data_IF_313900473048
#
_entry.id   IF_313900473048
#
_cell.length_a   1.000
_cell.length_b   1.000
_cell.length_c   1.000
_cell.angle_alpha   90.00
_cell.angle_beta   90.00
_cell.angle_gamma   90.00
#
_symmetry.space_group_name_H-M   'P 1'
#
loop_
_entity.id
_entity.type
_entity.pdbx_description
1 polymer ?
#
# COMPACT_ATOMS: atom_id res chain seq x y z
N UNK A 1 49.47 -1.30 30.67
CA UNK A 1 49.71 0.44 29.62
C UNK A 1 49.01 0.27 28.76
N UNK A 2 47.55 0.36 29.55
CA UNK A 2 46.43 1.36 29.81
C UNK A 2 46.80 2.32 28.68
N UNK A 3 45.92 3.16 28.01
CA UNK A 3 44.45 3.80 28.21
C UNK A 3 43.17 3.15 26.87
N UNK A 4 42.15 2.78 26.56
CA UNK A 4 41.17 3.25 27.36
C UNK A 4 40.65 4.53 27.37
N UNK A 5 39.45 4.80 26.50
CA UNK A 5 38.62 5.48 26.31
C UNK A 5 37.21 5.02 25.65
N UNK A 6 36.24 4.98 26.50
CA UNK A 6 34.88 4.23 25.85
C UNK A 6 34.09 5.49 26.25
N UNK A 7 33.76 5.92 25.15
CA UNK A 7 32.41 6.85 25.33
C UNK A 7 31.24 6.50 24.98
N UNK A 8 30.43 6.81 26.18
CA UNK A 8 29.14 6.04 25.88
C UNK A 8 27.98 7.18 26.85
N UNK A 9 27.45 7.91 25.80
CA UNK A 9 26.38 8.94 26.21
C UNK A 9 25.28 8.56 25.47
N UNK A 10 24.38 7.84 26.35
CA UNK A 10 22.82 8.30 25.70
C UNK A 10 21.92 7.93 27.57
N UNK A 11 22.09 8.76 28.40
CA UNK A 11 20.84 9.55 29.26
C UNK A 11 20.07 10.37 28.79
N UNK A 12 18.92 9.52 28.09
CA UNK A 12 17.61 11.20 28.03
C UNK A 12 16.58 10.07 28.21
N UNK A 13 16.16 9.90 29.64
CA UNK A 13 15.23 10.26 30.34
C UNK A 13 13.96 10.63 29.81
N UNK A 14 13.12 9.48 29.47
CA UNK A 14 11.76 10.09 28.26
C UNK A 14 10.82 10.09 29.69
N UNK A 15 10.38 11.19 30.10
CA UNK A 15 9.48 11.73 30.87
C UNK A 15 8.02 11.10 30.18
N UNK A 16 7.15 9.85 30.43
CA UNK A 16 5.87 9.73 30.54
C UNK A 16 4.75 11.06 30.92
N UNK A 17 4.41 11.44 29.61
CA UNK A 17 3.14 12.26 30.07
C UNK A 17 2.27 11.31 29.38
N UNK A 18 1.00 11.34 30.58
CA UNK A 18 -0.16 10.73 30.67
C UNK A 18 -1.37 11.77 30.96
N UNK A 19 -2.23 12.15 30.01
CA UNK A 19 -3.64 12.50 30.11
C UNK A 19 -4.70 11.74 30.41
N UNK A 20 -5.46 11.46 31.97
CA UNK A 20 -6.10 11.04 31.91
C UNK A 20 -7.40 11.66 31.70
N UNK A 21 -8.54 11.22 30.92
CA UNK A 21 -9.87 11.67 30.73
C UNK A 21 -10.80 11.01 31.46
N UNK A 22 -12.07 12.11 32.31
CA UNK A 22 -12.91 11.81 33.02
C UNK A 22 -14.08 10.96 32.65
N UNK A 23 -14.27 10.11 33.52
CA UNK A 23 -15.35 9.00 32.84
C UNK A 23 -16.66 9.85 33.95
N UNK A 24 -17.90 10.66 32.94
CA UNK A 24 -18.95 11.07 33.12
C UNK A 24 -20.05 10.18 33.37
N UNK A 25 -20.64 9.79 34.87
CA UNK A 25 -21.81 9.29 35.42
C UNK A 25 -22.99 9.73 34.76
N UNK A 26 -23.87 9.07 34.11
CA UNK A 26 -25.28 9.11 33.80
C UNK A 26 -26.03 7.94 34.19
N UNK A 27 -26.88 8.05 35.88
CA UNK A 27 -28.00 6.97 35.86
C UNK A 27 -29.24 7.26 35.71
N UNK A 28 -29.71 6.31 35.61
CA UNK A 28 -31.40 6.37 36.21
C UNK A 28 -32.88 6.06 35.34
N UNK A 29 -33.77 4.75 35.72
CA UNK A 29 -35.19 4.62 35.99
C UNK A 29 -35.42 4.62 34.30
N UNK A 30 -36.50 3.54 34.94
CA UNK A 30 -37.27 2.51 35.83
C UNK A 30 -37.92 1.95 34.86
N UNK A 31 -38.09 0.36 34.77
CA UNK A 31 -39.15 -0.73 34.57
C UNK A 31 -40.42 -0.50 34.65
N UNK A 32 -41.61 -0.47 34.06
CA UNK A 32 -42.26 -1.89 34.83
C UNK A 32 -42.53 -2.93 33.94
N UNK A 33 -42.50 -4.46 34.36
CA UNK A 33 -43.07 -5.69 33.37
C UNK A 33 -44.59 -5.39 33.38
N UNK A 34 -45.07 -6.71 32.21
CA UNK A 34 -46.29 -6.50 31.79
C UNK A 34 -46.25 -7.93 31.12
N UNK A 35 -46.72 -9.67 31.46
CA UNK A 35 -47.22 -10.19 31.13
C UNK A 35 -47.83 -10.41 29.86
N UNK A 36 -47.92 -11.53 29.02
CA UNK A 36 -48.53 -11.73 28.01
C UNK A 36 -48.12 -12.95 26.97
N UNK A 37 -49.04 -14.49 27.07
CA UNK A 37 -48.67 -15.48 26.68
C UNK A 37 -48.88 -15.40 25.35
N UNK A 38 -47.76 -16.18 24.53
CA UNK A 38 -48.71 -17.46 23.27
C UNK A 38 -49.23 -16.51 21.83
N UNK A 39 -48.34 -16.48 20.68
CA UNK A 39 -48.89 -17.61 19.71
C UNK A 39 -47.33 -17.68 18.80
N UNK A 40 -47.15 -18.86 18.49
CA UNK A 40 -46.01 -19.23 17.38
C UNK A 40 -46.31 -18.90 16.12
N UNK A 41 -46.06 -17.77 15.62
CA UNK A 41 -45.72 -17.61 13.60
C UNK A 41 -44.48 -16.27 13.58
N UNK A 42 -43.23 -17.03 13.28
CA UNK A 42 -42.14 -16.43 12.65
C UNK A 42 -42.07 -16.25 11.30
N UNK A 43 -43.04 -15.76 10.83
CA UNK A 43 -42.47 -15.50 9.76
C UNK A 43 -41.58 -14.16 9.41
N UNK A 44 -40.28 -14.51 9.52
CA UNK A 44 -39.32 -13.27 9.54
C UNK A 44 -39.18 -12.71 8.16
N UNK A 45 -40.62 -11.84 8.68
CA UNK A 45 -40.35 -10.56 7.37
C UNK A 45 -38.90 -9.69 7.61
N UNK A 46 -38.08 -9.90 7.27
CA UNK A 46 -37.03 -8.49 6.63
C UNK A 46 -37.41 -7.42 6.85
N UNK A 47 -37.79 -7.27 8.20
CA UNK A 47 -37.53 -5.24 8.46
C UNK A 47 -35.98 -4.85 8.02
N UNK A 48 -35.67 -4.43 7.54
CA UNK A 48 -33.79 -3.55 7.31
C UNK A 48 -34.22 -2.50 8.87
N UNK A 49 -33.54 -3.32 9.60
CA UNK A 49 -32.85 -2.46 10.96
C UNK A 49 -32.24 -1.33 10.91
N UNK A 50 -33.64 0.00 10.66
CA UNK A 50 -32.95 0.60 10.10
C UNK A 50 -32.45 1.55 11.31
N UNK A 51 -31.86 1.30 12.06
CA UNK A 51 -31.21 2.09 13.47
C UNK A 51 -29.72 1.33 13.50
N UNK A 52 -29.16 0.41 12.47
CA UNK A 52 -27.43 0.10 12.63
C UNK A 52 -27.08 0.98 11.45
N UNK A 53 -26.14 1.57 12.43
CA UNK A 53 -25.07 2.70 11.33
C UNK A 53 -23.93 1.66 10.87
N UNK A 54 -23.57 1.88 9.15
CA UNK A 54 -22.37 0.58 8.74
C UNK A 54 -21.50 1.29 8.74
N UNK A 55 -20.96 2.38 9.94
CA UNK A 55 -20.10 3.48 9.58
C UNK A 55 -18.67 2.24 10.09
N UNK A 56 -19.06 1.60 11.45
CA UNK A 56 -18.32 0.53 11.60
C UNK A 56 -19.00 -0.43 11.54
N UNK A 57 -17.44 -1.45 11.45
CA UNK A 57 -17.68 -2.97 11.15
C UNK A 57 -17.26 -3.74 12.28
N UNK A 58 -17.97 -5.19 12.19
CA UNK A 58 -17.77 -6.07 13.13
C UNK A 58 -16.28 -6.59 12.40
N UNK A 59 -14.83 -6.71 12.62
CA UNK A 59 -14.04 -7.63 12.27
C UNK A 59 -14.21 -8.99 13.04
N UNK A 60 -14.29 -10.20 12.29
CA UNK A 60 -13.97 -11.05 12.72
C UNK A 60 -12.92 -12.01 11.73
N UNK A 61 -12.43 -13.10 12.45
CA UNK A 61 -11.40 -14.45 11.54
C UNK A 61 -12.34 -15.09 10.53
N UNK A 62 -11.90 -15.51 9.96
CA UNK A 62 -12.47 -15.58 8.67
C UNK A 62 -13.55 -17.04 9.05
N UNK A 63 -14.37 -17.58 8.23
CA UNK A 63 -15.72 -18.30 8.44
C UNK A 63 -14.48 -19.75 8.03
N UNK A 64 -14.88 -20.75 8.09
CA UNK A 64 -14.93 -22.84 7.97
C UNK A 64 -14.40 -22.64 6.34
N UNK A 65 -15.15 -21.93 5.54
CA UNK A 65 -15.31 -22.08 4.01
C UNK A 65 -14.83 -21.13 3.30
N UNK A 66 -13.59 -20.38 3.96
CA UNK A 66 -12.51 -19.33 3.30
C UNK A 66 -11.48 -19.37 3.42
N UNK A 67 -11.19 -20.50 3.30
CA UNK A 67 -9.87 -21.09 2.81
C UNK A 67 -9.01 -20.39 1.76
N UNK A 68 -9.63 -19.87 1.05
CA UNK A 68 -8.86 -19.01 -0.06
C UNK A 68 -8.77 -17.75 0.48
N UNK A 69 -8.80 -17.08 1.21
CA UNK A 69 -8.33 -15.97 1.71
C UNK A 69 -7.44 -16.53 3.07
N UNK A 70 -7.26 -17.71 3.01
CA UNK A 70 -6.02 -18.06 4.28
C UNK A 70 -4.63 -17.49 3.74
N UNK A 71 -4.48 -16.75 4.46
CA UNK A 71 -2.50 -16.13 4.26
C UNK A 71 -2.82 -15.06 3.30
N UNK A 72 -3.60 -14.65 3.04
CA UNK A 72 -4.21 -13.36 2.22
C UNK A 72 -4.30 -12.44 3.22
N UNK A 73 -2.99 -11.26 3.31
CA UNK A 73 -2.65 -10.73 4.44
C UNK A 73 -3.32 -9.31 3.85
N UNK A 74 -3.72 -8.82 2.39
CA UNK A 74 -4.35 -7.47 1.91
C UNK A 74 -5.79 -7.89 1.68
N UNK A 75 -6.54 -8.82 1.75
CA UNK A 75 -7.97 -9.39 0.97
C UNK A 75 -8.69 -9.37 2.42
N UNK A 76 -9.99 -8.90 1.94
CA UNK A 76 -10.94 -8.94 2.97
C UNK A 76 -12.32 -9.73 2.54
N UNK A 77 -13.20 -10.37 3.72
CA UNK A 77 -14.80 -10.62 3.10
C UNK A 77 -15.50 -9.46 3.68
N UNK A 78 -16.71 -8.83 2.98
CA UNK A 78 -17.39 -8.16 4.30
C UNK A 78 -19.17 -8.35 3.60
N UNK A 79 -20.13 -7.91 4.52
CA UNK A 79 -21.80 -8.16 4.57
C UNK A 79 -21.46 -7.22 3.15
N UNK A 80 -22.96 -7.63 2.33
CA UNK A 80 -23.32 -6.96 1.03
C UNK A 80 -23.92 -5.53 1.44
N UNK A 81 -24.13 -5.46 2.65
CA UNK A 81 -25.38 -4.48 3.06
C UNK A 81 -24.26 -2.97 3.66
N UNK A 82 -23.11 -3.47 4.03
CA UNK A 82 -22.06 -2.95 4.72
C UNK A 82 -20.97 -2.40 3.28
N UNK A 83 -20.93 -3.59 2.30
CA UNK A 83 -20.26 -2.51 1.38
C UNK A 83 -20.92 -1.40 0.30
N UNK A 84 -22.72 -1.89 0.49
CA UNK A 84 -23.19 -1.07 -0.62
C UNK A 84 -23.54 0.06 0.19
N UNK A 85 -23.13 0.56 1.61
CA UNK A 85 -23.61 1.51 2.43
C UNK A 85 -22.54 2.34 2.46
N UNK A 86 -21.35 1.85 1.90
CA UNK A 86 -20.22 2.37 1.41
C UNK A 86 -19.84 2.90 0.37
N UNK A 87 -20.71 2.50 -0.87
CA UNK A 87 -20.32 2.27 -2.03
C UNK A 87 -19.56 1.35 -2.39
N UNK A 88 -18.74 0.72 -1.52
CA UNK A 88 -17.96 -0.54 -2.39
C UNK A 88 -18.34 -1.60 -2.93
N UNK A 89 -17.76 -2.21 -3.68
CA UNK A 89 -17.65 -3.52 -4.63
C UNK A 89 -16.63 -4.71 -4.07
N UNK A 90 -16.67 -5.68 -4.46
CA UNK A 90 -15.28 -6.72 -4.64
C UNK A 90 -14.56 -5.84 -6.25
N UNK A 91 -13.19 -5.79 -5.30
CA UNK A 91 -12.18 -5.21 -6.28
C UNK A 91 -11.66 -3.97 -5.53
N UNK A 92 -12.24 -2.82 -4.93
CA UNK A 92 -12.22 -1.82 -4.20
C UNK A 92 -11.51 -1.80 -2.99
N UNK A 93 -10.59 -0.75 -2.53
CA UNK A 93 -9.77 -0.88 -1.43
C UNK A 93 -10.53 0.04 -0.34
N UNK A 94 -10.28 -0.56 0.72
CA UNK A 94 -10.75 0.25 1.83
C UNK A 94 -9.39 0.19 3.00
N UNK A 95 -9.80 0.99 3.71
CA UNK A 95 -9.12 1.28 4.95
C UNK A 95 -9.67 0.64 6.16
N UNK A 96 -9.22 -0.18 6.89
CA UNK A 96 -10.04 -0.73 8.63
C UNK A 96 -9.20 -0.07 9.75
N UNK A 97 -9.88 0.63 10.40
CA UNK A 97 -9.42 1.55 11.64
C UNK A 97 -9.78 0.88 12.83
N UNK A 98 -9.18 0.69 13.70
CA UNK A 98 -9.21 0.11 14.95
C UNK A 98 -9.51 1.41 15.89
N UNK A 99 -10.21 1.52 17.24
CA UNK A 99 -10.59 2.33 18.33
C UNK A 99 -9.61 2.82 18.81
N UNK A 100 -7.69 2.17 18.81
CA UNK A 100 -6.69 2.78 19.57
C UNK A 100 -5.97 2.88 17.84
N UNK A 101 -6.56 3.45 17.10
CA UNK A 101 -6.03 4.26 16.02
C UNK A 101 -4.82 3.23 14.81
N UNK A 102 -4.93 2.04 15.06
CA UNK A 102 -3.94 1.19 13.81
C UNK A 102 -5.11 0.89 13.01
N UNK A 103 -4.48 1.12 12.20
CA UNK A 103 -5.40 0.69 11.05
C UNK A 103 -4.06 0.13 9.64
N UNK A 104 -4.91 -0.23 8.40
CA UNK A 104 -4.52 -0.69 7.25
C UNK A 104 -5.41 -0.66 5.94
N UNK A 105 -4.70 -0.92 5.03
CA UNK A 105 -5.55 -0.74 3.59
C UNK A 105 -5.69 -2.48 3.25
N UNK A 106 -6.53 -3.06 2.81
CA UNK A 106 -7.42 -3.82 2.21
C UNK A 106 -8.31 -4.00 0.97
N UNK A 107 -8.34 -4.84 0.12
CA UNK A 107 -8.92 -4.98 -1.15
C UNK A 107 -10.18 -6.22 -0.40
N UNK A 108 -11.38 -5.31 -1.29
CA UNK A 108 -12.90 -6.34 -0.89
C UNK A 108 -12.85 -7.68 -2.07
N UNK A 109 -12.37 -8.64 -1.27
CA UNK A 109 -12.34 -9.89 -2.29
C UNK A 109 -13.53 -10.49 -2.29
N UNK A 110 -14.26 -10.85 -1.59
CA UNK A 110 -15.36 -11.37 -1.11
C UNK A 110 -16.71 -10.25 -1.01
N UNK A 111 -17.81 -10.39 -1.41
CA UNK A 111 -18.78 -10.12 -0.75
C UNK A 111 -19.94 -11.06 -0.66
N UNK A 112 -20.14 -11.49 0.45
CA UNK A 112 -20.59 -12.27 1.61
C UNK A 112 -21.73 -11.79 2.45
N UNK A 113 -22.63 -12.60 1.87
CA UNK A 113 -24.08 -12.55 3.82
C UNK A 113 -23.54 -12.64 4.74
N UNK A 114 -23.56 -12.24 5.60
CA UNK A 114 -23.69 -12.46 7.04
C UNK A 114 -23.98 -12.52 8.44
N UNK A 115 -24.35 -13.27 9.22
CA UNK A 115 -25.12 -13.22 10.28
C UNK A 115 -24.23 -12.94 11.43
N UNK A 116 -24.75 -12.17 12.36
CA UNK A 116 -24.87 -10.68 12.81
C UNK A 116 -24.46 -10.05 11.14
N UNK A 117 -25.14 -8.59 10.50
CA UNK A 117 -24.49 -8.07 9.26
C UNK A 117 -23.31 -7.00 9.93
N UNK A 118 -22.83 -6.64 9.10
CA UNK A 118 -21.41 -5.17 9.41
C UNK A 118 -20.69 -6.35 9.53
N UNK A 119 -20.57 -7.69 9.27
CA UNK A 119 -19.12 -8.49 9.35
C UNK A 119 -18.21 -8.45 8.16
N UNK A 120 -16.97 -7.75 8.76
CA UNK A 120 -15.62 -7.80 7.94
C UNK A 120 -14.83 -9.22 8.56
N UNK A 121 -14.60 -10.03 7.29
CA UNK A 121 -13.43 -11.18 7.71
C UNK A 121 -12.68 -11.04 7.39
N UNK A 122 -10.97 -11.62 7.69
CA UNK A 122 -10.03 -11.19 7.35
C UNK A 122 -8.96 -12.48 8.20
N UNK A 123 -8.27 -12.73 7.31
CA UNK A 123 -6.98 -13.98 7.93
C UNK A 123 -6.27 -13.76 8.98
N UNK A 124 -5.55 -14.15 9.94
CA UNK A 124 -4.80 -14.00 10.66
C UNK A 124 -3.66 -12.70 10.21
N UNK A 125 -3.39 -13.30 9.38
CA UNK A 125 -2.49 -12.32 8.68
C UNK A 125 -2.72 -11.32 7.97
N UNK A 126 -4.26 -10.96 7.77
CA UNK A 126 -4.48 -9.26 7.58
C UNK A 126 -5.12 -8.95 8.74
N UNK A 127 -5.45 -9.55 9.85
CA UNK A 127 -5.24 -8.80 11.41
C UNK A 127 -4.46 -8.50 11.76
N UNK A 128 -3.28 -9.03 11.89
CA UNK A 128 -1.77 -8.62 11.96
C UNK A 128 -1.27 -7.10 11.17
N UNK A 129 -1.80 -6.61 10.36
CA UNK A 129 -1.55 -5.33 9.49
C UNK A 129 -2.42 -4.35 10.35
N UNK A 130 -3.19 -4.57 11.19
CA UNK A 130 -3.74 -3.60 12.35
C UNK A 130 -3.12 -3.71 13.72
N UNK A 131 -2.14 -4.35 13.74
CA UNK A 131 -1.30 -3.91 14.90
C UNK A 131 0.41 -4.00 15.22
N UNK A 132 0.56 -2.71 14.76
CA UNK A 132 2.41 -2.72 14.19
C UNK A 132 2.56 -1.96 14.80
N UNK A 133 2.06 -0.80 15.69
CA UNK A 133 2.88 -0.17 16.54
C UNK A 133 3.49 -0.34 17.97
N UNK A 134 3.02 -1.18 18.43
CA UNK A 134 3.42 -1.97 19.70
C UNK A 134 4.28 -3.24 19.74
N UNK A 135 4.68 -3.56 18.63
CA UNK A 135 5.99 -4.71 18.04
C UNK A 135 7.22 -4.63 18.19
N UNK A 136 7.86 -5.51 18.91
CA UNK A 136 9.21 -5.06 18.44
C UNK A 136 9.78 -5.40 17.62
N UNK A 137 10.24 -5.36 16.76
CA UNK A 137 10.69 -5.38 15.23
C UNK A 137 11.84 -6.60 15.76
N UNK A 138 12.27 -7.39 14.52
CA UNK A 138 13.23 -8.34 14.61
C UNK A 138 14.17 -7.95 13.18
N UNK A 139 15.26 -8.56 13.40
CA UNK A 139 16.10 -8.67 12.18
C UNK A 139 15.68 -9.15 10.92
N UNK A 140 14.23 -9.79 10.56
CA UNK A 140 13.73 -10.69 9.67
C UNK A 140 12.38 -9.49 8.74
N UNK A 141 12.29 -8.24 10.07
CA UNK A 141 11.93 -7.13 9.43
C UNK A 141 12.92 -6.28 8.74
N UNK A 142 14.17 -6.59 8.56
CA UNK A 142 14.91 -5.60 7.72
C UNK A 142 14.57 -5.33 6.40
N UNK A 143 14.84 -4.37 6.09
CA UNK A 143 14.40 -3.41 4.52
C UNK A 143 15.32 -4.55 3.26
N UNK A 144 16.20 -5.25 3.49
CA UNK A 144 17.02 -5.97 2.87
C UNK A 144 16.39 -7.21 2.44
N UNK A 145 15.13 -7.63 2.86
CA UNK A 145 14.70 -9.37 3.19
C UNK A 145 13.07 -9.10 2.75
N UNK A 146 12.29 -9.79 2.02
CA UNK A 146 11.13 -9.52 1.85
C UNK A 146 10.18 -9.41 2.94
N UNK A 147 9.21 -8.63 2.87
CA UNK A 147 8.36 -8.47 3.53
C UNK A 147 7.46 -9.73 4.13
N UNK A 148 7.95 -10.92 4.36
CA UNK A 148 7.23 -12.17 4.66
C UNK A 148 5.44 -11.70 5.70
N UNK A 149 4.49 -12.65 5.00
CA UNK A 149 3.27 -12.61 5.57
C UNK A 149 3.55 -13.06 7.50
N UNK A 150 3.08 -12.86 8.36
CA UNK A 150 3.04 -12.71 9.54
C UNK A 150 1.62 -13.68 10.40
N UNK A 151 1.59 -14.81 10.47
CA UNK A 151 0.70 -15.71 10.85
C UNK A 151 0.85 -16.64 12.18
N UNK A 152 1.92 -15.81 13.43
CA UNK A 152 1.65 -16.71 14.73
C UNK A 152 1.06 -15.19 15.62
N UNK A 153 0.23 -14.69 14.77
CA UNK A 153 -0.16 -13.45 15.67
C UNK A 153 -2.16 -13.15 15.05
N UNK A 154 -3.16 -13.47 16.56
CA UNK A 154 -4.44 -13.06 15.88
C UNK A 154 -4.90 -11.75 16.80
N UNK A 155 -5.77 -11.38 16.37
CA UNK A 155 -6.40 -9.94 17.42
C UNK A 155 -7.23 -10.52 17.91
N UNK A 156 -7.74 -10.05 19.06
CA UNK A 156 -9.11 -11.25 19.41
C UNK A 156 -9.88 -11.48 18.46
N UNK A 157 -10.67 -12.73 18.76
CA UNK A 157 -11.86 -13.17 17.95
C UNK A 157 -12.92 -12.14 17.43
N UNK A 158 -13.04 -11.09 17.86
CA UNK A 158 -13.96 -10.06 17.21
C UNK A 158 -13.79 -9.15 17.74
N UNK A 159 -13.50 -7.91 16.84
CA UNK A 159 -13.59 -6.41 17.10
C UNK A 159 -14.53 -5.45 16.34
N UNK A 160 -15.13 -4.15 16.92
CA UNK A 160 -15.52 -3.00 16.18
C UNK A 160 -14.02 -2.26 15.65
N UNK A 161 -14.52 -1.81 14.11
CA UNK A 161 -13.69 -0.97 13.09
C UNK A 161 -14.05 0.27 12.89
N UNK A 162 -13.52 1.18 12.72
CA UNK A 162 -14.28 2.48 11.39
C UNK A 162 -13.85 1.70 9.97
N UNK A 163 -15.02 2.02 8.95
CA UNK A 163 -14.19 1.56 7.74
C UNK A 163 -14.00 3.09 6.85
N UNK A 164 -13.36 3.23 6.26
CA UNK A 164 -13.19 4.46 5.32
C UNK A 164 -12.84 3.81 3.73
N UNK A 165 -13.44 4.67 3.00
CA UNK A 165 -13.13 3.75 1.33
C UNK A 165 -12.36 4.78 0.87
N UNK A 166 -12.09 6.12 0.90
CA UNK A 166 -10.25 6.53 0.19
C UNK A 166 -9.27 6.10 1.45
N UNK A 167 -8.66 5.67 1.04
CA UNK A 167 -6.78 5.18 1.39
C UNK A 167 -6.46 5.91 1.61
N UNK A 168 -6.38 7.57 0.55
CA UNK A 168 -5.23 7.95 0.85
C UNK A 168 -5.79 9.04 1.72
N UNK A 169 -4.88 10.45 2.28
CA UNK A 169 -5.27 11.53 3.31
C UNK A 169 -5.01 12.47 2.23
N UNK A 170 -6.05 12.86 1.54
CA UNK A 170 -5.47 14.30 0.76
C UNK A 170 -5.47 15.66 1.62
N UNK A 171 -5.40 15.86 2.88
CA UNK A 171 -5.49 16.79 3.84
C UNK A 171 -3.93 17.35 4.14
N UNK A 172 -3.26 16.19 4.22
CA UNK A 172 -2.42 16.02 4.76
C UNK A 172 -0.86 16.43 3.69
N UNK A 173 -0.03 16.52 3.92
CA UNK A 173 1.16 17.13 3.73
C UNK A 173 2.28 15.85 3.65
N UNK A 174 2.91 15.08 2.75
CA UNK A 174 3.72 14.07 2.61
C UNK A 174 4.78 14.20 4.18
N UNK A 175 5.16 15.37 4.58
CA UNK A 175 5.68 15.52 5.69
C UNK A 175 4.58 14.69 7.11
N UNK A 176 3.94 15.19 6.88
CA UNK A 176 2.38 15.15 8.10
C UNK A 176 2.54 13.76 7.96
N UNK A 177 2.21 12.98 6.83
CA UNK A 177 2.00 11.90 6.74
C UNK A 177 2.76 10.64 6.93
N UNK A 178 4.27 10.88 6.94
CA UNK A 178 5.27 10.19 6.74
C UNK A 178 5.39 10.31 8.41
N UNK A 179 5.21 11.48 9.27
CA UNK A 179 5.25 11.54 10.72
C UNK A 179 3.69 10.84 11.42
N UNK A 180 2.38 10.64 10.82
CA UNK A 180 1.70 10.22 11.19
C UNK A 180 1.59 8.27 10.66
N UNK A 181 2.57 7.52 9.98
CA UNK A 181 2.34 6.75 9.23
C UNK A 181 1.24 6.39 8.31
N UNK A 182 0.50 7.65 7.20
CA UNK A 182 -0.58 7.70 6.61
C UNK A 182 -0.26 7.32 5.07
N UNK A 183 -0.57 7.24 4.32
CA UNK A 183 -0.64 7.00 3.10
C UNK A 183 -1.45 8.52 2.28
N UNK A 184 -0.26 9.03 1.36
CA UNK A 184 -0.92 10.18 -0.01
C UNK A 184 -0.96 10.42 -1.45
N UNK A 185 -1.46 10.83 -1.48
CA UNK A 185 -1.57 10.83 -3.19
C UNK A 185 -0.45 12.08 -3.88
N UNK A 186 -0.04 12.06 -4.94
CA UNK A 186 0.91 13.21 -5.84
C UNK A 186 0.49 12.81 -6.98
N UNK A 187 0.28 13.37 -8.09
CA UNK A 187 -0.29 13.48 -9.16
C UNK A 187 0.71 14.80 -9.94
N UNK A 188 1.81 14.47 -10.52
CA UNK A 188 2.31 16.16 -11.44
C UNK A 188 1.73 15.90 -13.05
N UNK A 189 1.14 16.42 -13.10
CA UNK A 189 0.82 16.45 -14.77
C UNK A 189 1.56 16.93 -15.57
N UNK A 190 1.83 16.17 -16.77
CA UNK A 190 2.87 16.24 -17.76
C UNK A 190 2.37 16.50 -19.25
N UNK A 191 3.07 15.56 -19.94
CA UNK A 191 2.58 14.64 -21.44
C UNK A 191 1.64 13.83 -21.02
N UNK A 192 0.83 13.62 -22.00
CA UNK A 192 -0.40 13.03 -21.89
C UNK A 192 -0.16 11.47 -22.47
N UNK A 193 1.01 11.04 -23.60
CA UNK A 193 1.23 10.19 -24.53
C UNK A 193 2.09 9.28 -22.82
N UNK A 194 2.79 9.81 -22.12
CA UNK A 194 3.67 8.87 -21.30
C UNK A 194 3.39 9.50 -19.62
N UNK A 195 3.00 8.15 -18.58
CA UNK A 195 2.99 7.96 -17.75
C UNK A 195 4.10 7.54 -16.99
N UNK A 196 4.47 8.17 -15.57
CA UNK A 196 5.50 7.81 -14.76
C UNK A 196 4.56 7.15 -13.59
N UNK A 197 4.71 5.83 -12.86
CA UNK A 197 3.96 5.41 -11.77
C UNK A 197 4.93 4.86 -10.52
N UNK A 198 4.49 5.32 -9.28
CA UNK A 198 5.06 4.32 -8.55
C UNK A 198 3.99 4.11 -7.40
N UNK A 199 2.74 2.75 -7.44
CA UNK A 199 1.77 2.44 -6.90
C UNK A 199 2.26 2.25 -5.18
N UNK A 200 3.70 2.10 -5.04
CA UNK A 200 3.98 1.52 -3.58
C UNK A 200 5.02 2.69 -3.30
N UNK A 201 4.83 3.52 -3.05
CA UNK A 201 5.93 4.74 -3.21
C UNK A 201 6.18 4.93 -1.28
N UNK A 202 7.04 6.28 -1.01
CA UNK A 202 7.51 6.16 0.15
C UNK A 202 8.28 5.13 0.88
N UNK A 203 7.44 4.46 2.16
CA UNK A 203 8.10 3.84 2.90
C UNK A 203 7.81 1.83 2.37
N UNK A 204 6.61 2.26 1.06
CA UNK A 204 6.08 0.54 1.01
C UNK A 204 7.09 0.25 0.31
N UNK A 205 7.59 0.61 -0.81
CA UNK A 205 9.18 0.25 -1.60
C UNK A 205 10.07 1.78 -2.16
N UNK A 206 10.64 1.81 -0.84
CA UNK A 206 11.13 3.45 -0.98
C UNK A 206 12.28 3.66 -2.15
N UNK A 207 12.35 5.01 -2.51
CA UNK A 207 12.92 5.48 -3.62
C UNK A 207 12.16 4.87 -5.27
N UNK A 208 10.60 4.51 -5.31
CA UNK A 208 10.24 4.59 -6.35
C UNK A 208 9.23 5.40 -6.63
N UNK A 209 8.66 5.86 -5.74
CA UNK A 209 8.15 7.45 -5.87
C UNK A 209 9.15 8.51 -6.02
N UNK A 210 10.30 8.68 -5.94
CA UNK A 210 11.14 9.75 -5.92
C UNK A 210 11.90 9.25 -7.72
N UNK A 211 11.66 8.07 -8.03
CA UNK A 211 11.96 7.70 -9.55
C UNK A 211 11.07 7.93 -10.58
N UNK A 212 9.83 7.83 -9.94
CA UNK A 212 8.79 8.25 -11.16
C UNK A 212 8.64 9.82 -11.26
N UNK A 213 8.85 10.48 -10.14
CA UNK A 213 8.43 11.83 -10.00
C UNK A 213 10.17 12.48 -10.71
N UNK A 214 11.33 11.85 -11.00
CA UNK A 214 12.63 12.14 -11.21
C UNK A 214 12.48 12.33 -13.19
N UNK A 215 11.38 11.07 -13.67
CA UNK A 215 11.04 10.67 -14.87
C UNK A 215 10.07 11.72 -15.49
N UNK A 216 9.37 11.84 -14.48
CA UNK A 216 8.07 13.12 -14.31
C UNK A 216 9.16 14.30 -15.23
N UNK A 217 9.90 14.77 -14.03
CA UNK A 217 10.54 15.55 -14.17
C UNK A 217 11.28 16.07 -15.74
N UNK A 218 11.92 15.29 -16.17
CA UNK A 218 12.98 14.62 -16.97
C UNK A 218 12.68 14.59 -18.25
N UNK A 219 11.71 13.80 -18.41
CA UNK A 219 10.61 13.56 -19.59
C UNK A 219 9.32 14.03 -19.90
N UNK A 220 9.19 15.05 -19.04
CA UNK A 220 8.05 15.69 -18.66
C UNK A 220 7.31 14.77 -18.92
N UNK A 221 6.76 13.59 -18.24
CA UNK A 221 5.86 12.70 -17.91
C UNK A 221 4.71 12.62 -17.02
N UNK A 222 3.53 12.72 -17.36
CA UNK A 222 2.40 12.65 -16.21
C UNK A 222 3.04 11.77 -14.75
N UNK A 223 3.37 11.69 -13.82
CA UNK A 223 3.99 11.18 -13.09
C UNK A 223 2.81 11.03 -11.63
N UNK A 224 1.81 10.01 -11.21
CA UNK A 224 1.07 9.59 -9.99
C UNK A 224 2.26 8.43 -9.23
N UNK A 225 1.95 8.93 -7.70
CA UNK A 225 2.71 8.44 -7.05
C UNK A 225 1.75 8.02 -5.71
N UNK A 226 1.52 6.59 -4.99
CA UNK A 226 0.99 6.39 -4.10
C UNK A 226 2.47 6.68 -2.67
N UNK A 227 2.18 7.55 -1.53
CA UNK A 227 3.41 7.56 -1.14
C UNK A 227 2.97 6.83 0.34
N UNK A 228 3.16 5.64 1.10
CA UNK A 228 2.75 5.34 2.04
C UNK A 228 3.98 5.19 3.59
N UNK A 229 3.41 6.06 4.62
CA UNK A 229 4.39 5.01 5.80
C UNK A 229 3.81 4.14 6.86
N UNK A 230 4.59 3.95 7.77
CA UNK A 230 4.07 3.03 8.78
C UNK A 230 4.94 3.59 9.78
N UNK A 231 4.31 2.50 10.90
CA UNK A 231 4.72 2.88 12.55
C UNK A 231 6.71 2.38 12.56
N UNK A 232 7.00 1.86 12.03
CA UNK A 232 8.50 1.57 11.65
C UNK A 232 9.29 1.90 10.35
N UNK A 233 10.09 2.23 10.43
CA UNK A 233 11.44 2.47 9.21
C UNK A 233 11.46 0.93 8.36
N UNK A 234 11.57 -0.05 9.42
CA UNK A 234 11.61 -1.33 8.63
C UNK A 234 10.45 -2.41 7.76
N UNK A 235 9.87 -1.55 6.76
CA UNK A 235 9.01 -2.74 6.24
C UNK A 235 7.40 -2.64 6.90
N UNK A 236 7.12 -1.36 7.62
CA UNK A 236 5.80 -1.06 8.63
C UNK A 236 4.93 -0.48 7.47
N UNK A 237 5.13 0.22 6.53
CA UNK A 237 4.72 1.14 5.62
C UNK A 237 3.93 -0.24 4.37
N UNK A 238 5.04 -1.06 4.12
CA UNK A 238 4.50 -2.24 3.07
C UNK A 238 3.30 -3.00 4.16
N UNK A 239 3.94 -2.97 4.53
CA UNK A 239 2.65 -4.20 5.78
C UNK A 239 1.43 -3.60 5.82
N UNK A 240 1.42 -2.23 6.18
CA UNK A 240 0.40 -1.19 6.36
C UNK A 240 -0.76 -1.01 5.07
N UNK A 241 0.13 -0.54 4.30
CA UNK A 241 -0.24 -0.24 2.58
C UNK A 241 -0.58 -0.80 1.33
N UNK A 242 0.42 -1.80 1.41
CA UNK A 242 0.85 -2.51 0.38
C UNK A 242 -0.46 -3.50 -0.74
N UNK A 243 -0.91 -3.07 -1.16
CA UNK A 243 -1.89 -3.49 -2.02
C UNK A 243 -1.82 -4.03 -3.11
N UNK A 244 -1.44 -5.32 -4.31
CA UNK A 244 -1.17 -5.32 -5.57
C UNK A 244 -1.02 -4.72 -6.57
N UNK A 245 -0.02 -4.34 -7.86
CA UNK A 245 -0.73 -3.54 -8.14
C UNK A 245 -2.06 -3.97 -9.65
N UNK A 246 -1.99 -5.26 -9.11
CA UNK A 246 -3.38 -6.20 -9.91
C UNK A 246 -4.29 -5.53 -9.66
N UNK A 247 -4.80 -5.46 -8.23
CA UNK A 247 -5.91 -4.91 -7.48
C UNK A 247 -6.06 -3.50 -7.39
N UNK A 248 -4.99 -2.94 -7.23
CA UNK A 248 -5.57 -1.13 -7.44
C UNK A 248 -6.45 -0.49 -7.99
N UNK A 249 -7.08 -0.04 -7.44
CA UNK A 249 -8.79 0.78 -7.95
C UNK A 249 -8.39 2.46 -8.17
N UNK A 250 -8.97 2.51 -8.67
CA UNK A 250 -9.27 4.20 -8.68
C UNK A 250 -10.06 5.39 -8.18
N UNK A 251 -11.21 3.95 -7.92
CA UNK A 251 -12.27 4.25 -6.82
C UNK A 251 -11.90 4.70 -5.35
N UNK A 252 -10.41 3.90 -5.17
CA UNK A 252 -10.19 3.90 -4.00
C UNK A 252 -8.85 5.32 -3.94
N UNK A 253 -8.38 5.74 -4.97
CA UNK A 253 -7.20 6.61 -5.16
C UNK A 253 -7.48 8.10 -5.93
N UNK A 254 -8.34 8.88 -5.34
CA UNK A 254 -8.68 9.96 -5.96
C UNK A 254 -8.17 10.72 -7.32
N UNK A 255 -6.58 10.82 -7.13
CA UNK A 255 -5.80 11.34 -8.34
C UNK A 255 -5.40 10.21 -8.93
N UNK A 256 -5.18 8.84 -8.99
CA UNK A 256 -5.11 8.41 -9.79
C UNK A 256 -7.01 8.34 -10.79
N UNK A 257 -8.14 8.21 -10.40
CA UNK A 257 -8.86 8.55 -10.69
C UNK A 257 -8.60 9.75 -11.81
N UNK A 258 -8.52 10.87 -11.76
CA UNK A 258 -8.11 11.92 -12.58
C UNK A 258 -7.54 11.86 -13.97
N UNK A 259 -6.39 10.31 -14.40
CA UNK A 259 -5.52 10.16 -15.18
C UNK A 259 -6.34 8.48 -15.34
N UNK A 260 -7.66 7.78 -14.69
CA UNK A 260 -7.56 6.31 -15.28
C UNK A 260 -8.13 6.49 -16.48
N UNK A 261 -8.64 7.26 -17.17
CA UNK A 261 -9.10 7.39 -18.57
C UNK A 261 -8.58 7.74 -19.20
N UNK A 262 -7.12 8.41 -19.09
CA UNK A 262 -6.20 9.11 -20.10
C UNK A 262 -5.70 7.54 -20.99
N UNK A 263 -5.52 7.55 -22.04
CA UNK A 263 -5.15 6.77 -23.37
C UNK A 263 -3.59 7.27 -23.59
N UNK A 264 -2.57 6.61 -22.12
CA UNK A 264 -1.21 6.82 -22.85
C UNK A 264 -0.57 5.98 -23.73
N UNK A 265 0.07 6.69 -24.45
CA UNK A 265 1.24 5.68 -25.28
C UNK A 265 1.90 4.58 -24.94
N UNK A 266 2.52 5.13 -23.52
CA UNK A 266 3.68 4.26 -22.34
C UNK A 266 3.29 4.90 -21.23
N UNK A 267 3.26 3.41 -20.26
CA UNK A 267 3.48 3.80 -19.01
C UNK A 267 4.31 2.88 -18.21
N UNK A 268 5.01 3.87 -17.43
CA UNK A 268 6.33 3.20 -16.63
C UNK A 268 6.03 3.33 -14.83
N UNK A 269 5.99 1.39 -14.87
CA UNK A 269 5.67 1.20 -12.79
C UNK A 269 7.45 1.23 -12.76
N UNK A 270 7.63 1.58 -11.54
CA UNK A 270 8.73 1.29 -10.73
C UNK A 270 8.57 1.00 -9.51
N UNK A 271 8.73 -1.05 -9.58
CA UNK A 271 8.67 -2.14 -8.38
C UNK A 271 9.59 -2.62 -8.20
N UNK A 272 9.44 -2.26 -6.65
CA UNK A 272 10.45 -3.00 -5.63
C UNK A 272 10.03 -4.66 -5.58
N UNK A 273 11.58 -5.36 -5.92
CA UNK A 273 11.19 -6.75 -5.50
C UNK A 273 12.22 -7.42 -4.71
N UNK A 274 12.38 -8.43 -4.58
CA UNK A 274 13.41 -9.13 -3.61
C UNK A 274 14.49 -9.88 -3.48
N UNK A 275 14.43 -10.26 -5.12
CA UNK A 275 15.45 -10.74 -6.77
C UNK A 275 16.51 -9.49 -6.23
N UNK A 276 17.75 -10.29 -6.43
CA UNK A 276 18.72 -9.17 -6.67
C UNK A 276 18.62 -8.28 -8.13
N UNK A 277 19.57 -7.22 -8.48
CA UNK A 277 19.11 -6.58 -9.54
C UNK A 277 18.50 -5.63 -9.71
N UNK A 278 18.23 -5.68 -10.97
CA UNK A 278 17.14 -4.68 -12.60
C UNK A 278 16.61 -5.35 -13.19
N UNK A 279 15.49 -5.43 -13.69
CA UNK A 279 15.05 -6.59 -14.70
C UNK A 279 13.84 -5.35 -15.23
N UNK A 280 13.98 -5.46 -16.84
CA UNK A 280 13.06 -4.50 -17.62
C UNK A 280 11.72 -5.16 -18.27
N UNK A 281 10.55 -5.63 -17.30
CA UNK A 281 9.58 -6.57 -17.59
C UNK A 281 8.27 -5.29 -18.70
N UNK A 282 7.05 -5.71 -18.72
CA UNK A 282 6.33 -5.29 -19.01
C UNK A 282 5.28 -6.12 -20.28
N UNK A 283 4.14 -5.53 -20.87
CA UNK A 283 3.50 -5.35 -22.00
C UNK A 283 4.56 -4.82 -23.20
N UNK A 284 5.39 -3.95 -23.06
CA UNK A 284 5.49 -3.28 -24.21
C UNK A 284 6.83 -3.92 -25.12
N UNK A 285 6.90 -3.83 -26.43
CA UNK A 285 7.65 -4.83 -26.93
C UNK A 285 9.08 -5.03 -26.59
N UNK A 286 9.51 -6.18 -27.13
CA UNK A 286 11.12 -6.47 -26.66
C UNK A 286 12.31 -5.20 -27.22
N UNK A 287 12.10 -4.38 -28.27
CA UNK A 287 12.99 -3.21 -28.78
C UNK A 287 13.05 -1.98 -27.34
N UNK A 288 11.31 -1.89 -27.10
CA UNK A 288 11.65 -0.51 -26.27
C UNK A 288 12.33 -1.26 -24.85
N UNK A 289 11.48 -2.27 -24.18
CA UNK A 289 12.31 -2.95 -22.87
C UNK A 289 13.95 -2.90 -23.06
N UNK A 290 14.53 -3.05 -24.71
CA UNK A 290 16.20 -3.27 -24.46
C UNK A 290 16.49 -1.87 -24.52
N UNK A 291 15.81 -0.89 -25.55
CA UNK A 291 16.04 0.46 -25.26
C UNK A 291 16.09 1.53 -23.68
N UNK A 292 15.38 1.01 -22.88
CA UNK A 292 15.20 1.30 -21.43
C UNK A 292 16.17 0.70 -20.85
N UNK A 293 16.50 -0.86 -21.03
CA UNK A 293 17.72 -1.34 -20.10
C UNK A 293 18.95 -1.00 -20.35
N UNK A 294 19.52 -0.34 -21.78
CA UNK A 294 20.53 -0.10 -21.88
C UNK A 294 20.65 1.37 -21.80
N UNK A 295 19.59 2.33 -21.62
CA UNK A 295 19.84 3.59 -21.29
C UNK A 295 20.08 3.55 -19.94
N UNK A 296 19.26 2.68 -19.26
CA UNK A 296 19.33 2.29 -17.56
C UNK A 296 21.26 1.74 -17.51
N UNK A 297 21.57 0.94 -17.79
CA UNK A 297 22.69 0.20 -17.88
C UNK A 297 23.65 1.61 -18.01
N UNK A 298 23.99 2.15 -19.36
CA UNK A 298 24.97 3.66 -19.86
C UNK A 298 24.71 4.87 -18.62
N UNK A 299 23.94 4.60 -17.72
CA UNK A 299 23.64 5.76 -17.16
C UNK A 299 24.47 5.34 -15.73
N UNK A 300 24.32 3.96 -14.92
CA UNK A 300 24.53 3.19 -14.12
C UNK A 300 26.67 3.08 -13.80
N UNK A 301 27.11 2.93 -12.75
CA UNK A 301 28.61 3.61 -12.73
C UNK A 301 28.56 1.57 -13.11
N UNK A 302 29.92 1.34 -13.49
CA UNK A 302 30.42 0.39 -13.43
C UNK A 302 30.71 -0.92 -13.07
N UNK A 303 30.58 -0.38 -11.55
CA UNK A 303 30.66 -1.36 -10.36
C UNK A 303 28.89 -2.58 -10.04
N UNK A 304 27.90 -1.32 -10.62
CA UNK A 304 26.51 -1.52 -10.23
C UNK A 304 26.12 -2.87 -10.94
N UNK A 305 25.25 -3.46 -10.63
CA UNK A 305 24.83 -4.72 -11.16
C UNK A 305 24.14 -4.00 -12.37
N UNK A 306 23.88 -4.65 -13.91
CA UNK A 306 23.29 -4.41 -14.86
C UNK A 306 21.75 -4.49 -14.91
N UNK A 307 21.09 -3.89 -15.50
CA UNK A 307 19.87 -4.13 -16.07
C UNK A 307 19.81 -5.03 -17.25
N UNK A 308 18.85 -6.09 -16.80
CA UNK A 308 18.78 -7.27 -17.40
C UNK A 308 17.14 -7.39 -18.32
N UNK A 309 17.12 -8.11 -19.67
CA UNK A 309 15.84 -8.78 -20.32
C UNK A 309 15.62 -9.65 -19.33
N UNK A 310 14.48 -9.79 -18.54
CA UNK A 310 13.96 -11.44 -18.35
C UNK A 310 13.70 -12.10 -20.21
N UNK A 311 14.12 -13.29 -20.07
CA UNK A 311 12.97 -14.40 -21.15
C UNK A 311 11.34 -14.50 -20.97
N UNK A 312 11.06 -14.49 -19.73
CA UNK A 312 9.75 -14.70 -19.16
C UNK A 312 9.22 -13.04 -18.28
N UNK A 313 8.93 -11.96 -19.05
CA UNK A 313 8.66 -10.96 -18.41
C UNK A 313 7.82 -10.78 -17.34
N UNK A 314 8.09 -10.22 -16.12
CA UNK A 314 7.11 -9.64 -15.31
C UNK A 314 6.28 -8.90 -15.39
N UNK A 315 5.18 -8.39 -14.59
CA UNK A 315 4.74 -7.38 -15.01
C UNK A 315 3.70 -7.52 -16.41
N UNK A 316 3.50 -8.43 -16.87
CA UNK A 316 2.43 -8.69 -17.97
C UNK A 316 1.08 -9.03 -18.11
N UNK A 317 0.23 -9.44 -16.80
CA UNK A 317 -1.02 -9.45 -16.47
C UNK A 317 -1.81 -8.14 -16.86
N UNK A 318 -2.56 -7.67 -17.95
CA UNK A 318 -3.41 -7.11 -18.01
C UNK A 318 -4.14 -6.38 -17.12
N UNK A 319 -4.33 -6.91 -15.91
CA UNK A 319 -4.92 -6.39 -14.37
C UNK A 319 -3.84 -5.23 -13.44
N UNK A 320 -2.58 -5.32 -14.03
CA UNK A 320 -1.71 -4.44 -13.32
C UNK A 320 -1.62 -3.57 -13.85
N UNK A 321 -1.97 -1.87 -12.82
CA UNK A 321 -2.04 -1.25 -13.07
C UNK A 321 -1.13 -0.21 -14.51
N UNK A 322 0.15 -0.47 -14.42
CA UNK A 322 0.73 0.03 -15.42
C UNK A 322 0.18 -0.62 -17.21
N UNK A 323 -0.62 -1.64 -17.17
CA UNK A 323 -1.01 -2.10 -18.24
C UNK A 323 -2.34 -1.63 -18.57
N UNK A 324 -2.83 -1.02 -17.48
CA UNK A 324 -4.16 -0.30 -17.51
C UNK A 324 -4.04 1.09 -17.76
N UNK A 325 -2.88 1.46 -17.53
CA UNK A 325 -2.83 2.93 -17.91
C UNK A 325 -2.16 3.64 -19.34
N UNK A 326 -1.40 2.30 -19.95
CA UNK A 326 -0.52 2.63 -21.29
C UNK A 326 -0.61 1.41 -22.36
N UNK A 327 -0.83 1.46 -23.68
CA UNK A 327 -1.03 0.84 -24.65
C UNK A 327 0.79 -0.31 -24.27
N UNK A 328 2.01 0.43 -24.29
CA UNK A 328 2.68 -0.15 -23.60
C UNK A 328 3.50 0.10 -22.51
N UNK A 329 2.85 -1.00 -21.15
CA UNK A 329 3.41 -1.12 -20.28
C UNK A 329 4.73 -1.54 -20.41
N UNK A 330 5.75 -0.99 -19.12
CA UNK A 330 7.07 -0.93 -18.95
C UNK A 330 7.08 -1.01 -16.99
N UNK A 331 7.44 -2.81 -16.62
CA UNK A 331 7.39 -2.71 -15.37
C UNK A 331 9.09 -2.75 -14.94
N UNK A 332 10.02 -1.83 -14.01
CA UNK A 332 11.18 -1.80 -13.94
C UNK A 332 11.28 -2.12 -12.37
N UNK A 333 11.71 -3.68 -12.41
CA UNK A 333 11.60 -4.61 -10.85
C UNK A 333 13.18 -4.77 -9.95
N UNK A 334 13.17 -4.19 -9.43
CA UNK A 334 14.59 -3.47 -8.51
C UNK A 334 14.36 -3.99 -6.89
N UNK A 335 15.56 -4.85 -6.73
CA UNK A 335 15.93 -5.08 -5.12
C UNK A 335 16.13 -3.50 -4.35
N UNK A 336 16.07 -3.67 -3.05
CA UNK A 336 16.06 -2.80 -2.20
C UNK A 336 17.22 -2.18 -2.51
N UNK A 337 18.68 -3.16 -2.05
CA UNK A 337 20.02 -2.48 -2.58
C UNK A 337 20.45 -1.70 -3.91
N UNK A 338 19.88 -2.30 -4.66
CA UNK A 338 19.86 -1.23 -6.18
C UNK A 338 19.06 -0.08 -5.95
N UNK A 339 17.71 -0.31 -5.42
CA UNK A 339 16.85 1.24 -5.44
C UNK A 339 17.62 2.28 -4.18
N UNK A 340 18.33 1.67 -3.17
CA UNK A 340 19.12 2.74 -2.28
C UNK A 340 20.01 3.08 -2.52
N UNK A 341 21.10 2.35 -3.88
CA UNK A 341 22.55 2.77 -4.29
C UNK A 341 21.91 3.80 -5.34
N UNK A 342 21.25 3.48 -6.59
CA UNK A 342 20.85 3.82 -7.91
C UNK A 342 19.57 4.10 -8.55
N UNK A 343 18.64 4.43 -7.44
CA UNK A 343 17.50 5.15 -7.97
C UNK A 343 17.49 6.03 -8.72
N UNK A 344 18.25 6.91 -8.91
CA UNK A 344 18.73 8.48 -9.84
C UNK A 344 18.66 7.93 -10.85
N UNK A 345 20.08 7.36 -11.29
CA UNK A 345 20.60 6.77 -12.64
C UNK A 345 19.40 5.78 -12.99
N UNK A 346 19.04 4.81 -12.62
CA UNK A 346 17.95 4.11 -12.93
C UNK A 346 16.44 5.22 -13.74
N UNK A 347 16.45 5.87 -12.93
CA UNK A 347 15.17 7.02 -13.29
C UNK A 347 15.43 8.23 -14.81
N UNK A 348 16.76 8.52 -14.64
CA UNK A 348 17.68 8.90 -15.95
C UNK A 348 17.35 8.04 -17.22
N UNK A 349 17.99 6.88 -16.53
CA UNK A 349 18.49 5.88 -18.27
C UNK A 349 16.72 5.58 -18.57
N UNK A 350 16.30 5.50 -17.68
CA UNK A 350 14.31 5.73 -18.33
C UNK A 350 14.14 6.15 -18.81
N UNK A 351 14.15 7.80 -18.01
CA UNK A 351 13.88 8.93 -18.89
C UNK A 351 14.48 9.68 -19.91
N UNK A 352 15.91 9.41 -20.45
CA UNK A 352 17.07 9.16 -21.48
C UNK A 352 16.14 8.20 -22.94
N UNK A 353 15.44 7.12 -22.54
CA UNK A 353 15.11 5.81 -23.29
C UNK A 353 13.63 6.21 -24.19
N UNK A 354 13.00 7.00 -22.64
CA UNK A 354 11.66 7.88 -23.38
C UNK A 354 11.29 9.64 -23.93
N UNK A 355 12.60 10.09 -24.15
CA UNK A 355 12.90 11.10 -24.30
C UNK A 355 14.34 11.95 -24.93
N UNK A 356 13.68 12.05 -25.82
CA UNK A 356 15.30 12.42 -27.02
C UNK A 356 15.87 13.87 -26.24
N UNK A 357 15.03 14.80 -25.24
CA UNK A 357 15.93 15.92 -24.62
C UNK A 357 16.72 15.37 -23.51
N UNK A 358 16.53 14.13 -23.38
CA UNK A 358 17.51 13.47 -22.22
C UNK A 358 18.77 12.73 -22.68
N UNK A 359 19.93 13.48 -22.61
CA UNK A 359 20.83 12.61 -22.58
C UNK A 359 21.51 11.47 -21.31
N UNK A 360 21.83 10.57 -21.70
CA UNK A 360 21.76 9.61 -20.68
C UNK A 360 23.31 9.37 -20.20
N UNK A 361 24.31 10.17 -20.81
CA UNK A 361 25.47 10.22 -20.50
C UNK A 361 25.58 11.53 -19.44
N UNK A 362 24.45 12.39 -18.84
CA UNK A 362 24.63 13.47 -18.18
C UNK A 362 24.88 12.83 -16.37
N UNK A 363 24.22 11.65 -16.25
CA UNK A 363 24.32 10.86 -14.85
C UNK A 363 25.83 10.49 -14.71
N UNK A 364 26.77 10.47 -15.46
CA UNK A 364 27.80 10.35 -14.85
C UNK A 364 28.98 10.65 -14.59
N UNK A 365 28.60 11.94 -14.70
CA UNK A 365 29.26 13.24 -14.17
C UNK A 365 29.19 13.57 -12.50
N UNK A 366 28.53 13.05 -12.15
CA UNK A 366 28.02 12.82 -10.52
C UNK A 366 28.65 11.63 -10.15
N UNK A 367 30.18 11.14 -10.34
CA UNK A 367 30.30 10.35 -9.74
C UNK A 367 29.70 9.80 -7.95
N UNK A 368 28.93 8.54 -8.00
CA UNK A 368 29.07 8.31 -7.11
C UNK A 368 30.01 7.01 -7.03
N UNK A 369 31.18 7.11 -6.43
CA UNK A 369 32.14 6.07 -6.21
C UNK A 369 31.93 4.75 -5.62
N UNK A 370 31.88 3.48 -6.13
CA UNK A 370 31.90 2.89 -5.30
C UNK A 370 32.56 2.81 -3.85
#
# INVERSE_FOLDING_TARGET
>A
MTDNDTDSDTDSTRHRFRPSRRTFLGAALASPAALGLGVTSYQAATRPDSDVSYDTGLVCSLADTQDDLDGNQHAISADPRLLEAHGLSAGDQLRVERSDDEFAAYTVAESRPEAPQGIVRMSDSGQYRLDLADREWSAEDDLNTCPAPRTDHSLEDEFEADISTTLPRPDLSVDEAREQGELVEQLDEGDESLVAIAPHGGGMQPWTDEQAARVGELASATSWRALGWGPSPEGGAFRRWYVPSTEISPASYPKLAEIADTEFDVAVDFGGVCESGIEVGGTADESLRAEIRDAINEALPRCAVEATLPDEPDGTADSMLVNRLGEDGVFVSQSYATRRAYWKQIAHGVAAALSDDVSAALASLESAGC
#
